data_IF_908269614440
#
_entry.id   IF_908269614440
#
_cell.length_a   1.000
_cell.length_b   1.000
_cell.length_c   1.000
_cell.angle_alpha   90.00
_cell.angle_beta   90.00
_cell.angle_gamma   90.00
#
_symmetry.space_group_name_H-M   'P 1'
#
loop_
_entity.id
_entity.type
_entity.pdbx_description
1 polymer ?
#
# COMPACT_ATOMS: atom_id res chain seq x y z
N UNK A 1 -29.04 -14.77 -2.32
CA UNK A 1 -29.77 -14.00 -3.87
C UNK A 1 -31.47 -14.16 -3.25
N UNK A 2 -31.61 -15.86 -2.37
CA UNK A 2 -33.01 -16.08 -2.10
C UNK A 2 -33.59 -14.81 -1.16
N UNK A 3 -33.63 -14.40 -0.49
CA UNK A 3 -33.91 -13.31 0.50
C UNK A 3 -33.69 -11.80 0.49
N UNK A 4 -33.14 -11.41 -0.72
CA UNK A 4 -33.11 -10.49 -1.15
C UNK A 4 -34.19 -9.51 -1.71
N UNK A 5 -34.22 -8.35 -1.18
CA UNK A 5 -35.44 -7.23 -1.48
C UNK A 5 -34.48 -6.09 -1.81
N UNK A 6 -35.96 -5.34 -2.67
CA UNK A 6 -35.33 -3.93 -3.26
C UNK A 6 -34.18 -3.90 -4.29
N UNK A 7 -33.59 -2.69 -4.55
CA UNK A 7 -32.71 -2.44 -5.11
C UNK A 7 -31.30 -3.54 -4.99
N UNK A 8 -30.56 -4.02 -5.99
CA UNK A 8 -29.25 -5.08 -5.32
C UNK A 8 -28.79 -5.32 -6.78
N UNK A 9 -27.61 -5.69 -6.50
CA UNK A 9 -26.62 -5.83 -7.52
C UNK A 9 -26.29 -7.51 -7.04
N UNK A 10 -26.29 -8.25 -8.69
CA UNK A 10 -26.02 -9.24 -8.53
C UNK A 10 -25.40 -9.58 -9.98
N UNK A 11 -24.39 -11.17 -9.87
CA UNK A 11 -23.88 -11.47 -11.21
C UNK A 11 -24.51 -12.34 -11.27
N UNK A 12 -25.25 -12.36 -12.66
CA UNK A 12 -25.60 -13.40 -13.82
C UNK A 12 -24.93 -14.39 -14.22
N UNK A 13 -24.82 -15.78 -13.70
CA UNK A 13 -23.51 -16.38 -14.42
C UNK A 13 -24.09 -16.76 -15.82
N UNK A 14 -23.21 -16.96 -16.83
CA UNK A 14 -23.96 -17.56 -17.82
C UNK A 14 -23.51 -19.13 -18.67
N UNK A 15 -23.91 -20.10 -19.07
CA UNK A 15 -23.83 -20.55 -19.51
C UNK A 15 -22.35 -20.80 -20.65
N UNK A 16 -21.09 -21.82 -20.48
CA UNK A 16 -20.38 -22.06 -21.32
C UNK A 16 -18.92 -21.76 -21.09
N UNK A 17 -18.17 -21.67 -21.81
CA UNK A 17 -16.63 -21.42 -20.92
C UNK A 17 -16.34 -19.89 -21.22
N UNK A 18 -15.53 -19.56 -20.32
CA UNK A 18 -14.92 -18.15 -20.85
C UNK A 18 -13.82 -18.56 -22.23
N UNK A 19 -13.71 -16.81 -22.99
CA UNK A 19 -12.98 -17.03 -24.46
C UNK A 19 -11.71 -17.65 -23.52
N UNK A 20 -11.04 -17.26 -22.46
CA UNK A 20 -9.75 -18.03 -22.17
C UNK A 20 -9.53 -19.50 -22.19
N UNK A 21 -10.60 -20.23 -21.51
CA UNK A 21 -10.41 -21.63 -21.89
C UNK A 21 -10.39 -22.16 -23.12
N UNK A 22 -11.42 -21.20 -24.18
CA UNK A 22 -11.41 -21.69 -25.51
C UNK A 22 -10.41 -21.55 -26.09
N UNK A 23 -8.98 -20.22 -25.82
CA UNK A 23 -7.85 -19.99 -26.32
C UNK A 23 -7.03 -21.23 -26.13
N UNK A 24 -7.30 -21.83 -24.81
CA UNK A 24 -6.12 -22.89 -24.66
C UNK A 24 -6.46 -24.71 -25.02
N UNK A 25 -7.69 -24.55 -25.32
CA UNK A 25 -8.56 -25.91 -26.28
C UNK A 25 -8.29 -26.10 -27.43
N UNK A 26 -7.02 -25.91 -27.87
CA UNK A 26 -6.51 -26.74 -29.15
C UNK A 26 -5.95 -27.69 -28.75
N UNK A 27 -6.85 -28.32 -27.77
CA UNK A 27 -6.45 -29.98 -27.45
C UNK A 27 -5.56 -29.90 -26.24
N UNK A 28 -6.85 -29.21 -24.97
CA UNK A 28 -6.67 -30.36 -23.66
C UNK A 28 -5.36 -30.27 -22.96
N UNK A 29 -4.05 -29.31 -23.31
CA UNK A 29 -2.58 -29.32 -22.64
C UNK A 29 -2.89 -28.34 -21.46
N UNK A 30 -2.60 -28.41 -20.40
CA UNK A 30 -2.21 -26.87 -19.75
C UNK A 30 -1.51 -26.53 -19.81
N UNK A 31 -1.20 -25.32 -20.90
CA UNK A 31 -0.35 -24.60 -21.03
C UNK A 31 -0.04 -23.66 -19.96
N UNK A 32 1.53 -23.91 -18.97
CA UNK A 32 1.40 -22.73 -18.49
C UNK A 32 1.24 -21.43 -18.68
N UNK A 33 0.94 -20.33 -17.77
CA UNK A 33 0.59 -18.97 -18.63
C UNK A 33 1.79 -18.24 -18.86
N UNK A 34 3.10 -18.81 -18.99
CA UNK A 34 4.36 -18.58 -19.72
C UNK A 34 4.62 -18.97 -20.64
N UNK A 35 3.70 -19.88 -21.88
CA UNK A 35 3.64 -20.12 -23.30
C UNK A 35 3.45 -18.74 -23.76
N UNK A 36 4.47 -18.04 -24.24
CA UNK A 36 4.35 -17.06 -25.45
C UNK A 36 3.52 -17.63 -26.46
N UNK A 37 2.59 -18.22 -27.22
CA UNK A 37 2.25 -19.08 -28.32
C UNK A 37 1.40 -17.97 -28.87
N UNK A 38 1.41 -17.12 -29.80
CA UNK A 38 0.68 -16.48 -30.25
C UNK A 38 -0.79 -16.60 -30.25
N UNK A 39 -1.88 -16.35 -30.17
CA UNK A 39 -2.95 -17.12 -30.17
C UNK A 39 -3.41 -16.89 -31.90
N UNK A 40 -4.27 -18.11 -31.97
CA UNK A 40 -4.73 -18.79 -33.46
C UNK A 40 -5.76 -17.46 -33.87
N UNK A 41 -5.74 -17.78 -35.46
CA UNK A 41 -7.14 -16.07 -35.66
C UNK A 41 -7.96 -17.39 -35.57
N UNK A 42 -8.43 -18.57 -35.11
CA UNK A 42 -9.55 -19.02 -35.43
C UNK A 42 -9.95 -18.83 -33.56
N UNK A 43 -8.70 -18.43 -32.28
CA UNK A 43 -8.84 -18.85 -30.99
C UNK A 43 -9.38 -17.53 -30.92
N UNK A 44 -8.43 -16.43 -31.67
CA UNK A 44 -9.12 -14.91 -31.32
C UNK A 44 -10.61 -14.56 -32.09
N UNK A 45 -11.27 -15.08 -33.32
CA UNK A 45 -12.26 -15.44 -33.62
C UNK A 45 -13.28 -15.87 -32.70
N UNK A 46 -13.32 -17.08 -32.42
CA UNK A 46 -13.96 -17.42 -31.05
C UNK A 46 -14.06 -16.73 -29.47
N UNK A 47 -13.04 -16.34 -29.18
CA UNK A 47 -12.93 -15.56 -28.27
C UNK A 47 -14.12 -14.12 -28.77
N UNK A 48 -13.84 -13.52 -29.67
CA UNK A 48 -14.79 -12.47 -30.00
C UNK A 48 -16.32 -12.68 -30.57
N UNK A 49 -15.92 -14.30 -30.31
CA UNK A 49 -17.86 -14.16 -30.38
C UNK A 49 -18.19 -14.36 -29.35
N UNK A 50 -17.70 -14.93 -28.31
CA UNK A 50 -18.05 -15.54 -27.17
C UNK A 50 -18.22 -13.91 -26.31
N UNK A 51 -17.38 -12.97 -26.29
CA UNK A 51 -17.56 -11.54 -26.20
C UNK A 51 -18.76 -11.08 -26.84
N UNK A 52 -19.01 -10.94 -27.82
CA UNK A 52 -20.28 -10.36 -28.42
C UNK A 52 -21.49 -11.28 -28.15
N UNK A 53 -21.77 -12.90 -27.63
CA UNK A 53 -22.54 -13.16 -27.30
C UNK A 53 -22.98 -12.93 -25.95
N UNK A 54 -22.09 -12.92 -25.16
CA UNK A 54 -22.31 -12.34 -23.51
C UNK A 54 -22.90 -10.91 -23.74
N UNK A 55 -22.26 -9.99 -24.38
CA UNK A 55 -22.87 -8.53 -24.35
C UNK A 55 -24.01 -8.33 -24.88
N UNK A 56 -25.07 -9.51 -25.78
CA UNK A 56 -26.36 -9.22 -26.32
C UNK A 56 -27.10 -10.20 -25.05
N UNK A 57 -26.31 -11.04 -24.57
CA UNK A 57 -27.69 -12.01 -23.82
C UNK A 57 -27.39 -10.60 -22.31
N UNK A 58 -26.48 -10.18 -22.27
CA UNK A 58 -26.01 -8.76 -21.19
C UNK A 58 -27.19 -7.85 -21.27
N UNK A 59 -27.23 -7.74 -22.50
CA UNK A 59 -28.43 -6.24 -22.64
C UNK A 59 -30.14 -6.70 -22.96
N UNK A 60 -29.97 -8.39 -23.20
CA UNK A 60 -31.42 -8.99 -23.19
C UNK A 60 -31.71 -9.47 -21.77
N UNK A 61 -30.81 -9.76 -20.95
CA UNK A 61 -31.29 -10.05 -19.37
C UNK A 61 -31.69 -8.91 -18.63
N UNK A 62 -30.83 -7.74 -19.21
CA UNK A 62 -31.08 -6.42 -18.71
C UNK A 62 -32.51 -5.88 -18.92
N UNK A 63 -32.89 -5.71 -19.97
CA UNK A 63 -34.08 -5.46 -20.74
C UNK A 63 -35.31 -6.29 -20.21
N UNK A 64 -35.07 -7.31 -20.08
CA UNK A 64 -36.05 -8.26 -19.68
C UNK A 64 -36.68 -8.37 -18.17
N UNK A 65 -35.77 -7.59 -16.78
CA UNK A 65 -35.68 -7.48 -15.60
C UNK A 65 -35.34 -6.03 -15.26
N UNK A 66 -35.65 -5.30 -16.05
CA UNK A 66 -35.54 -3.79 -16.16
C UNK A 66 -34.45 -3.45 -14.93
N UNK A 67 -33.25 -4.03 -15.30
CA UNK A 67 -31.79 -4.20 -14.79
C UNK A 67 -30.88 -2.95 -15.43
N UNK A 68 -30.11 -2.29 -14.93
CA UNK A 68 -28.69 -2.01 -15.71
C UNK A 68 -27.41 -3.14 -15.97
N UNK A 69 -26.87 -3.02 -16.74
CA UNK A 69 -25.43 -3.64 -16.92
C UNK A 69 -24.91 -2.56 -16.17
N UNK A 70 -23.85 -3.31 -15.18
CA UNK A 70 -22.70 -2.91 -14.80
C UNK A 70 -21.29 -2.66 -15.57
N UNK A 71 -21.35 -4.18 -16.22
CA UNK A 71 -20.17 -5.03 -16.57
C UNK A 71 -20.91 -6.19 -17.33
N UNK A 72 -19.87 -6.61 -18.06
CA UNK A 72 -19.86 -8.05 -18.27
C UNK A 72 -18.73 -8.65 -18.36
N UNK A 73 -18.83 -10.26 -18.32
CA UNK A 73 -16.99 -11.03 -18.56
C UNK A 73 -17.20 -11.79 -19.00
N UNK A 74 -16.45 -12.03 -19.89
CA UNK A 74 -16.33 -13.21 -20.98
C UNK A 74 -15.32 -14.25 -21.07
N UNK A 75 -13.98 -13.01 -20.97
CA UNK A 75 -12.69 -14.30 -20.42
C UNK A 75 -12.37 -15.05 -20.05
N UNK A 76 -12.79 -14.89 -18.48
CA UNK A 76 -12.46 -15.59 -17.47
C UNK A 76 -13.81 -16.93 -17.47
N UNK A 77 -14.99 -16.37 -17.15
CA UNK A 77 -16.33 -16.71 -17.02
C UNK A 77 -17.32 -15.75 -17.99
N UNK A 78 -18.07 -16.32 -18.53
CA UNK A 78 -19.35 -15.84 -19.23
C UNK A 78 -20.30 -15.27 -17.82
N UNK A 79 -20.63 -13.87 -17.79
CA UNK A 79 -21.54 -13.70 -17.38
C UNK A 79 -21.97 -11.85 -17.38
N UNK A 80 -22.81 -11.17 -17.06
CA UNK A 80 -23.26 -9.93 -17.19
C UNK A 80 -23.76 -9.36 -15.15
N UNK A 81 -23.05 -8.21 -14.63
CA UNK A 81 -23.03 -7.61 -13.65
C UNK A 81 -24.81 -6.70 -13.97
N UNK A 82 -25.58 -6.73 -12.99
CA UNK A 82 -26.86 -6.15 -12.92
C UNK A 82 -27.10 -5.62 -11.70
N UNK A 83 -27.56 -4.91 -11.81
CA UNK A 83 -28.05 -3.40 -10.38
C UNK A 83 -29.71 -3.47 -11.21
N UNK A 84 -30.51 -3.45 -10.15
CA UNK A 84 -32.08 -3.39 -10.33
C UNK A 84 -32.87 -4.00 -9.17
N UNK A 85 -33.92 -4.39 -9.31
CA UNK A 85 -35.13 -4.90 -8.46
C UNK A 85 -34.78 -6.48 -8.49
N UNK A 86 -34.62 -6.84 -6.82
CA UNK A 86 -34.25 -8.31 -6.89
C UNK A 86 -35.24 -9.44 -6.95
N UNK A 87 -36.30 -9.00 -6.78
CA UNK A 87 -37.25 -9.98 -7.93
C UNK A 87 -37.38 -10.25 -9.07
N UNK A 88 -37.11 -9.37 -9.73
CA UNK A 88 -37.12 -9.23 -11.55
C UNK A 88 -35.59 -9.91 -11.71
N UNK A 89 -34.47 -9.66 -11.56
CA UNK A 89 -33.23 -10.41 -11.10
C UNK A 89 -33.44 -11.68 -10.57
N UNK A 90 -34.12 -12.02 -9.85
CA UNK A 90 -34.40 -13.31 -9.35
C UNK A 90 -35.20 -14.35 -10.78
N UNK A 91 -35.92 -13.64 -11.58
CA UNK A 91 -36.89 -14.45 -12.35
C UNK A 91 -35.71 -14.52 -13.28
N UNK A 92 -34.56 -14.19 -13.88
CA UNK A 92 -33.84 -14.52 -14.53
C UNK A 92 -33.49 -15.93 -14.25
N UNK A 93 -33.29 -16.62 -13.16
CA UNK A 93 -33.09 -18.14 -13.21
C UNK A 93 -33.66 -19.10 -13.75
N UNK A 94 -35.02 -18.55 -14.22
CA UNK A 94 -35.52 -19.87 -15.41
C UNK A 94 -35.22 -19.37 -17.04
N UNK A 95 -34.39 -18.16 -17.19
CA UNK A 95 -33.46 -18.41 -18.05
C UNK A 95 -32.40 -19.54 -18.82
N UNK A 96 -32.98 -20.03 -19.90
CA UNK A 96 -31.79 -21.45 -20.35
C UNK A 96 -30.65 -20.99 -20.39
N UNK A 97 -29.82 -20.39 -20.43
CA UNK A 97 -28.67 -19.81 -20.25
C UNK A 97 -28.11 -19.48 -19.02
N UNK A 98 -28.74 -19.04 -17.72
CA UNK A 98 -28.20 -18.66 -16.61
C UNK A 98 -28.04 -19.85 -15.69
N UNK A 99 -26.69 -20.11 -15.29
CA UNK A 99 -26.50 -20.64 -14.24
C UNK A 99 -26.76 -20.67 -12.64
N UNK A 100 -26.12 -19.33 -13.11
CA UNK A 100 -26.47 -18.81 -11.04
C UNK A 100 -26.49 -17.62 -11.03
N UNK A 101 -27.06 -17.26 -10.24
CA UNK A 101 -27.25 -16.22 -10.00
C UNK A 101 -26.77 -15.35 -8.18
N UNK A 102 -25.49 -14.46 -7.99
CA UNK A 102 -24.71 -14.22 -6.96
C UNK A 102 -24.74 -12.52 -6.53
N UNK A 103 -25.08 -12.43 -5.22
CA UNK A 103 -25.00 -11.18 -5.04
C UNK A 103 -23.85 -10.74 -5.09
N UNK A 104 -23.71 -9.42 -5.57
CA UNK A 104 -22.45 -8.87 -5.75
C UNK A 104 -22.10 -7.91 -4.36
N UNK A 105 -21.32 -8.07 -3.33
CA UNK A 105 -21.02 -7.04 -2.16
C UNK A 105 -20.19 -6.39 -2.37
N UNK A 106 -20.29 -4.94 -2.26
CA UNK A 106 -19.50 -3.84 -2.63
C UNK A 106 -18.38 -4.20 -1.74
N UNK A 107 -17.45 -3.81 -2.32
CA UNK A 107 -16.12 -3.54 -1.29
C UNK A 107 -15.87 -2.39 -1.35
N UNK A 108 -15.76 -2.13 0.61
CA UNK A 108 -15.27 -0.78 1.11
C UNK A 108 -13.20 -0.72 0.82
N UNK A 109 -13.27 0.46 1.13
CA UNK A 109 -11.57 0.73 1.11
C UNK A 109 -11.48 0.73 2.77
N UNK A 110 -10.49 -0.52 3.60
CA UNK A 110 -10.41 -1.06 4.81
C UNK A 110 -8.78 -0.42 5.25
N UNK A 111 -8.90 0.52 5.85
CA UNK A 111 -6.90 0.69 6.00
C UNK A 111 -7.08 0.67 7.96
N UNK A 112 -7.66 -0.01 8.34
CA UNK A 112 -7.77 -0.37 9.86
C UNK A 112 -7.63 -1.92 10.65
N UNK A 113 -7.55 -2.58 9.33
CA UNK A 113 -7.35 -3.93 9.57
C UNK A 113 -5.76 -4.89 10.13
N UNK A 114 -5.04 -4.18 9.21
CA UNK A 114 -3.49 -4.63 9.46
C UNK A 114 -2.75 -5.39 10.29
N UNK A 115 -2.96 -4.27 11.68
CA UNK A 115 -2.43 -4.34 13.16
C UNK A 115 -3.31 -5.73 13.54
N UNK A 116 -4.47 -6.12 13.48
CA UNK A 116 -4.85 -7.44 13.92
C UNK A 116 -4.27 -8.36 12.71
N UNK A 117 -4.15 -8.36 11.33
CA UNK A 117 -3.15 -9.77 10.76
C UNK A 117 -1.79 -9.89 10.95
N UNK A 118 -0.82 -8.89 11.51
CA UNK A 118 0.16 -8.89 11.53
C UNK A 118 0.44 -9.09 13.52
N UNK A 119 -0.38 -9.78 14.00
CA UNK A 119 -0.56 -9.41 15.28
C UNK A 119 0.03 -8.50 16.47
N UNK A 120 0.04 -7.18 15.84
CA UNK A 120 0.50 -6.18 16.88
C UNK A 120 -0.73 -6.12 17.93
N UNK A 121 -1.84 -5.86 17.58
CA UNK A 121 -2.92 -5.58 18.33
C UNK A 121 -2.93 -6.96 19.49
N UNK A 122 -2.75 -7.87 19.55
CA UNK A 122 -1.96 -9.25 20.24
C UNK A 122 -1.13 -8.69 20.99
N UNK A 123 -0.12 -8.36 20.23
CA UNK A 123 1.38 -7.98 21.38
C UNK A 123 0.85 -6.75 22.27
N UNK A 124 0.05 -5.67 21.59
CA UNK A 124 -0.33 -4.50 22.78
C UNK A 124 -1.05 -5.23 23.72
N UNK A 125 -2.17 -6.10 23.74
CA UNK A 125 -2.93 -6.50 24.66
C UNK A 125 -2.26 -7.52 25.86
N UNK A 126 -1.53 -8.16 24.78
CA UNK A 126 -0.62 -9.05 26.11
C UNK A 126 0.94 -8.06 27.02
N UNK A 127 1.26 -7.47 26.45
CA UNK A 127 2.25 -7.32 26.62
C UNK A 127 2.70 -5.61 27.45
N UNK A 128 1.35 -4.70 26.61
CA UNK A 128 1.05 -3.14 27.12
C UNK A 128 2.46 -2.60 25.81
N UNK A 129 3.56 -3.24 25.17
CA UNK A 129 4.32 -2.76 24.66
C UNK A 129 3.68 -2.05 23.37
N UNK A 130 3.75 -0.94 23.48
CA UNK A 130 3.14 -0.28 21.59
C UNK A 130 3.88 0.88 21.34
N UNK A 131 5.34 1.02 21.77
CA UNK A 131 6.34 1.49 20.90
C UNK A 131 7.08 2.69 22.07
N UNK A 132 6.50 3.14 23.22
CA UNK A 132 6.78 4.25 24.34
C UNK A 132 8.33 3.88 24.16
N UNK A 133 8.94 5.17 24.28
CA UNK A 133 10.46 5.45 24.52
C UNK A 133 11.33 4.67 23.46
N UNK A 134 10.90 4.04 21.94
CA UNK A 134 10.78 4.08 21.34
C UNK A 134 11.16 4.68 20.03
N UNK A 135 12.20 5.01 19.52
CA UNK A 135 12.27 6.63 17.56
C UNK A 135 12.78 5.71 16.88
N UNK A 136 11.85 6.30 15.72
CA UNK A 136 12.10 5.34 14.40
C UNK A 136 12.85 6.10 13.66
N UNK A 137 13.55 6.41 12.58
CA UNK A 137 14.36 6.82 11.74
C UNK A 137 13.53 6.41 10.58
N UNK A 138 12.10 6.81 9.94
CA UNK A 138 12.05 6.68 8.71
C UNK A 138 12.69 7.25 7.45
N UNK A 139 13.80 6.66 6.74
CA UNK A 139 14.60 7.21 5.46
C UNK A 139 13.62 6.56 4.54
N UNK A 140 13.15 8.03 3.75
CA UNK A 140 12.06 7.83 2.75
C UNK A 140 12.07 9.66 1.90
N UNK A 141 10.56 8.98 0.99
CA UNK A 141 10.21 10.64 1.03
C UNK A 141 9.75 11.34 1.58
N UNK A 142 9.72 11.24 2.42
CA UNK A 142 9.37 12.46 3.75
C UNK A 142 8.40 12.05 4.57
N UNK A 143 7.92 13.09 5.48
CA UNK A 143 6.39 12.91 6.31
C UNK A 143 5.66 13.74 6.65
N UNK A 144 3.98 13.62 5.94
CA UNK A 144 3.17 14.57 6.45
C UNK A 144 2.68 14.52 7.82
N UNK A 145 3.56 15.20 8.53
CA UNK A 145 3.33 15.39 9.76
C UNK A 145 2.06 16.04 10.31
N UNK A 146 1.39 16.83 8.80
CA UNK A 146 0.57 17.67 9.26
C UNK A 146 -1.22 16.80 9.45
N UNK A 147 -0.70 15.18 8.95
CA UNK A 147 -1.93 14.63 8.68
C UNK A 147 -2.27 14.02 10.30
N UNK A 148 -3.56 13.66 10.94
CA UNK A 148 -4.31 13.52 11.75
C UNK A 148 -3.70 12.11 12.61
N UNK A 149 -2.92 11.43 11.73
CA UNK A 149 -2.82 9.95 12.30
C UNK A 149 -1.22 10.27 12.80
N UNK A 150 -0.77 11.67 12.63
CA UNK A 150 0.79 11.61 13.59
C UNK A 150 0.46 12.50 14.49
N UNK A 151 -0.97 13.23 15.05
CA UNK A 151 -1.48 14.54 15.42
C UNK A 151 -1.01 15.41 14.88
N UNK A 152 -1.24 15.47 13.90
CA UNK A 152 -1.44 16.88 13.25
C UNK A 152 -2.57 17.58 13.05
N UNK A 153 -3.09 18.85 12.75
CA UNK A 153 -4.66 19.44 12.03
C UNK A 153 -5.24 18.63 11.50
N UNK A 154 -4.84 17.63 10.56
CA UNK A 154 -5.46 16.82 9.62
C UNK A 154 -6.35 17.37 8.33
N UNK A 155 -5.38 18.56 7.91
CA UNK A 155 -6.44 19.60 6.84
C UNK A 155 -5.20 20.56 5.87
N UNK A 156 -6.11 20.07 4.66
CA UNK A 156 -5.15 21.19 3.35
C UNK A 156 -4.63 21.91 3.53
N UNK A 157 -5.59 22.77 4.42
CA UNK A 157 -4.73 24.06 4.91
C UNK A 157 -3.57 24.14 5.77
N UNK A 158 -3.05 22.80 6.97
CA UNK A 158 -2.02 23.05 7.61
C UNK A 158 -0.95 22.70 6.63
N UNK A 159 -1.13 21.44 5.69
CA UNK A 159 -0.32 20.53 5.01
C UNK A 159 0.31 21.59 3.85
N UNK A 160 -0.84 22.75 3.25
CA UNK A 160 0.03 23.58 2.53
C UNK A 160 0.73 24.84 2.50
N UNK A 161 0.68 25.04 4.19
CA UNK A 161 1.01 26.15 4.35
C UNK A 161 2.85 25.01 5.16
N UNK A 162 2.45 23.98 5.95
CA UNK A 162 3.88 23.52 6.12
C UNK A 162 4.68 22.91 4.59
N UNK A 163 3.95 22.48 3.57
CA UNK A 163 5.21 22.70 2.69
C UNK A 163 5.28 23.47 1.71
N UNK A 164 4.78 24.63 1.98
CA UNK A 164 5.92 26.00 1.59
C UNK A 164 6.51 26.59 2.42
N UNK A 165 6.92 25.97 3.52
CA UNK A 165 7.79 26.59 4.29
C UNK A 165 9.62 25.72 4.44
N UNK A 166 10.71 26.24 5.28
CA UNK A 166 11.92 25.41 4.77
C UNK A 166 12.11 24.85 6.44
N UNK A 167 11.27 24.77 6.96
CA UNK A 167 11.02 24.67 8.57
C UNK A 167 10.15 24.17 8.79
N UNK A 168 9.61 23.25 10.15
CA UNK A 168 8.04 22.58 10.53
C UNK A 168 7.39 23.88 10.72
N UNK A 169 6.61 24.14 10.71
CA UNK A 169 6.01 25.32 11.16
C UNK A 169 5.62 24.76 13.12
N UNK A 170 5.66 25.74 13.83
CA UNK A 170 5.02 25.58 14.99
C UNK A 170 3.57 25.48 15.13
N UNK A 171 2.44 24.02 15.71
CA UNK A 171 1.61 24.03 15.98
C UNK A 171 1.18 22.90 14.60
N UNK A 172 1.79 22.71 13.74
CA UNK A 172 1.68 22.21 12.66
C UNK A 172 1.98 20.25 12.76
N UNK A 173 2.45 19.97 14.12
CA UNK A 173 2.89 18.63 13.95
C UNK A 173 2.98 18.52 15.47
N UNK A 174 2.67 17.29 16.09
CA UNK A 174 3.00 16.60 17.20
C UNK A 174 4.35 16.58 17.66
N UNK A 175 4.55 17.23 19.15
CA UNK A 175 6.11 17.06 19.38
C UNK A 175 6.88 15.67 19.91
N UNK A 176 5.46 15.07 20.36
CA UNK A 176 5.08 13.67 21.09
C UNK A 176 5.40 12.94 19.94
N UNK A 177 4.97 12.70 19.01
CA UNK A 177 4.89 11.76 17.69
C UNK A 177 6.18 12.27 16.99
N UNK A 178 6.67 13.80 16.66
CA UNK A 178 7.60 13.93 15.37
C UNK A 178 8.74 14.55 16.36
N UNK A 179 9.96 14.19 16.14
CA UNK A 179 11.36 14.17 17.27
C UNK A 179 12.09 15.07 16.94
N UNK A 180 11.64 15.56 15.37
CA UNK A 180 12.43 16.23 14.71
C UNK A 180 12.66 15.56 13.07
N UNK A 181 13.46 16.06 12.18
CA UNK A 181 13.40 15.47 11.09
C UNK A 181 14.02 16.32 10.39
N UNK A 182 14.82 15.57 9.16
CA UNK A 182 15.42 16.55 8.06
C UNK A 182 14.77 16.25 6.43
N UNK A 183 14.76 17.25 5.83
CA UNK A 183 15.23 17.05 4.15
C UNK A 183 16.13 17.17 4.02
N UNK A 184 16.98 16.39 3.53
CA UNK A 184 18.60 16.51 2.69
C UNK A 184 18.32 16.49 1.18
N UNK A 185 17.39 16.79 0.90
CA UNK A 185 17.37 16.80 -1.08
C UNK A 185 16.56 17.81 -1.49
N UNK A 186 15.23 18.27 -0.85
CA UNK A 186 14.54 18.91 -1.21
C UNK A 186 13.34 18.60 -2.58
N UNK A 187 12.68 19.33 -3.46
CA UNK A 187 11.40 18.95 -3.64
C UNK A 187 11.84 18.51 -5.29
N UNK A 188 12.89 19.68 -5.64
CA UNK A 188 13.40 19.20 -6.57
C UNK A 188 14.58 18.46 -7.45
N UNK A 189 14.42 17.32 -6.26
CA UNK A 189 15.89 16.35 -6.73
C UNK A 189 15.82 15.01 -7.02
N UNK A 190 16.29 14.61 -7.94
CA UNK A 190 15.70 13.34 -8.75
C UNK A 190 16.63 12.57 -8.73
N UNK A 191 18.31 12.46 -8.00
CA UNK A 191 19.43 11.76 -7.76
C UNK A 191 20.22 12.06 -8.73
N UNK A 192 20.29 13.01 -9.53
CA UNK A 192 21.66 13.13 -10.34
C UNK A 192 21.58 14.69 -10.58
N UNK A 193 21.18 15.34 -9.77
CA UNK A 193 21.00 17.32 -9.45
C UNK A 193 21.47 17.15 -7.85
N UNK A 194 22.38 18.60 -7.54
CA UNK A 194 22.41 18.63 -6.49
C UNK A 194 21.62 18.84 -5.51
N UNK A 195 21.25 17.96 -4.43
CA UNK A 195 20.37 18.30 -3.72
C UNK A 195 20.24 19.87 -2.82
N UNK A 196 19.03 19.94 -2.49
CA UNK A 196 18.65 21.40 -1.66
C UNK A 196 17.83 21.20 -0.28
N UNK A 197 18.82 21.34 0.97
CA UNK A 197 18.83 20.37 2.34
C UNK A 197 17.89 21.66 2.63
N UNK A 198 17.15 21.50 3.76
CA UNK A 198 16.49 22.54 4.35
C UNK A 198 15.82 21.11 5.58
N UNK A 199 15.54 21.91 7.04
CA UNK A 199 14.91 21.35 8.33
C UNK A 199 13.13 21.03 8.18
N UNK A 200 12.65 21.00 6.91
CA UNK A 200 11.21 20.58 6.75
C UNK A 200 11.12 19.31 6.06
N UNK A 201 11.06 18.31 6.74
CA UNK A 201 11.02 16.82 6.28
C UNK A 201 9.43 16.57 5.28
N UNK A 202 9.54 17.49 4.65
CA UNK A 202 7.52 17.21 4.23
C UNK A 202 7.50 16.70 3.23
N UNK A 203 6.73 15.33 3.21
CA UNK A 203 6.36 14.70 1.91
C UNK A 203 5.72 15.18 1.34
N UNK A 204 6.01 14.83 -0.58
CA UNK A 204 4.85 15.04 -1.41
C UNK A 204 3.94 14.50 -1.48
N UNK A 205 2.64 15.32 -1.65
CA UNK A 205 1.29 14.68 -1.70
C UNK A 205 1.22 13.81 -3.30
N UNK A 206 2.30 13.96 -4.13
CA UNK A 206 1.95 12.98 -5.18
C UNK A 206 3.23 11.54 -4.91
N UNK A 207 3.90 11.64 -4.37
CA UNK A 207 4.24 10.69 -3.43
C UNK A 207 4.03 9.29 -2.41
N UNK A 208 4.08 10.40 -1.19
CA UNK A 208 3.09 9.79 -0.20
C UNK A 208 3.52 9.01 0.74
N UNK A 209 4.61 7.71 0.24
CA UNK A 209 5.21 6.56 0.47
C UNK A 209 5.65 6.74 1.62
N UNK A 210 6.81 7.97 2.11
CA UNK A 210 7.36 7.49 3.59
C UNK A 210 6.54 8.35 4.23
N UNK A 211 5.39 8.94 4.20
CA UNK A 211 4.18 9.24 5.44
C UNK A 211 2.82 7.66 5.35
N UNK A 212 3.47 6.50 3.93
CA UNK A 212 2.54 5.57 3.95
C UNK A 212 3.21 5.10 5.45
N UNK A 213 4.60 4.62 4.84
CA UNK A 213 5.67 3.56 5.89
C UNK A 213 5.67 4.32 7.21
N UNK A 214 5.83 5.47 7.31
CA UNK A 214 5.58 6.17 8.97
C UNK A 214 4.27 5.85 9.32
N UNK A 215 3.09 5.77 8.90
CA UNK A 215 1.62 5.23 9.39
C UNK A 215 1.60 3.89 9.68
N UNK A 216 1.99 3.10 8.61
CA UNK A 216 2.52 1.45 9.03
C UNK A 216 3.24 1.41 10.48
N UNK A 217 4.33 2.11 10.49
CA UNK A 217 4.93 1.77 11.69
C UNK A 217 4.34 2.65 13.16
N UNK A 218 4.10 3.64 13.02
CA UNK A 218 3.80 3.99 13.88
C UNK A 218 2.78 5.34 14.70
N UNK A 219 2.11 5.21 13.49
CA UNK A 219 1.16 5.93 13.18
C UNK A 219 -0.30 6.06 14.74
N UNK A 220 -0.63 6.82 14.88
CA UNK A 220 -1.21 6.93 16.50
C UNK A 220 -2.93 6.26 15.81
N UNK A 221 -3.19 5.97 14.63
CA UNK A 221 -4.55 5.75 13.48
C UNK A 221 -5.54 7.68 14.09
N UNK A 222 -6.58 7.22 13.54
CA UNK A 222 -7.76 8.09 12.62
C UNK A 222 -8.96 7.48 13.66
N UNK A 223 -9.48 8.33 14.61
CA UNK A 223 -10.95 7.90 15.08
C UNK A 223 -11.84 8.24 13.86
N UNK A 224 -12.69 7.49 14.08
CA UNK A 224 -14.33 7.73 13.07
C UNK A 224 -14.57 9.17 13.06
N UNK A 225 -14.25 10.03 13.79
CA UNK A 225 -14.47 11.37 13.83
C UNK A 225 -13.42 12.15 12.75
N UNK A 226 -12.30 11.69 12.19
CA UNK A 226 -11.48 12.62 11.63
C UNK A 226 -10.33 12.62 12.57
N UNK A 227 -10.22 12.41 13.33
CA UNK A 227 -9.19 12.70 14.62
C UNK A 227 -8.19 11.98 14.77
N UNK A 228 -7.10 12.54 15.43
CA UNK A 228 -6.07 11.40 16.18
C UNK A 228 -6.77 10.64 16.43
N UNK A 229 -6.61 9.47 16.92
CA UNK A 229 -7.05 8.42 18.08
C UNK A 229 -5.54 8.79 19.01
N UNK A 230 -6.08 8.47 20.36
CA UNK A 230 -5.68 8.80 21.51
C UNK A 230 -6.36 7.86 22.97
N UNK A 231 -7.14 6.77 22.67
CA UNK A 231 -7.19 5.75 23.26
C UNK A 231 -6.10 4.84 24.07
N UNK A 232 -6.38 3.70 24.82
CA UNK A 232 -5.83 2.84 25.12
C UNK A 232 -5.62 1.56 23.94
N UNK A 233 -4.42 1.58 23.46
CA UNK A 233 -4.27 0.78 22.68
C UNK A 233 -4.35 -0.61 22.79
N UNK A 234 -3.93 -0.69 23.81
CA UNK A 234 -3.61 -2.43 24.94
C UNK A 234 -5.17 -3.17 25.45
N UNK A 235 -5.69 -2.09 25.07
CA UNK A 235 -7.55 -2.22 25.43
C UNK A 235 -8.57 -2.42 24.18
N UNK A 236 -8.21 -2.27 23.19
CA UNK A 236 -8.73 -2.67 21.80
C UNK A 236 -8.93 -4.32 21.34
N UNK A 237 -10.11 -4.12 20.94
CA UNK A 237 -10.82 -5.11 19.74
C UNK A 237 -10.70 -5.09 18.92
N UNK A 238 -10.33 -6.67 18.14
CA UNK A 238 -10.14 -6.29 16.84
C UNK A 238 -11.41 -5.59 16.25
N UNK A 239 -12.71 -5.51 16.26
CA UNK A 239 -14.17 -4.66 16.52
C UNK A 239 -13.81 -3.11 16.34
N UNK A 240 -13.14 -2.62 17.50
CA UNK A 240 -12.48 -1.16 17.82
C UNK A 240 -11.93 -0.96 16.48
N UNK A 241 -10.61 -1.36 16.48
CA UNK A 241 -9.90 -1.20 15.32
C UNK A 241 -10.41 -0.97 13.92
N UNK A 242 -11.64 -2.46 13.32
CA UNK A 242 -12.03 -1.82 12.13
C UNK A 242 -12.87 -0.64 12.25
N UNK A 243 -13.52 0.05 13.33
CA UNK A 243 -14.25 1.28 13.30
C UNK A 243 -13.34 2.88 13.18
N UNK A 244 -12.27 2.53 13.60
CA UNK A 244 -11.38 3.25 13.17
C UNK A 244 -11.73 3.68 11.99
N UNK A 245 -11.32 5.32 11.29
CA UNK A 245 -11.14 5.76 10.23
C UNK A 245 -9.48 4.88 9.42
N UNK A 246 -8.81 5.24 9.85
CA UNK A 246 -7.95 4.90 9.64
C UNK A 246 -7.07 3.63 11.03
N UNK A 247 -6.16 2.89 10.64
CA UNK A 247 -5.89 2.58 12.37
C UNK A 247 -4.60 2.17 12.35
N UNK A 248 -4.04 2.06 13.76
CA UNK A 248 -2.52 2.51 14.51
C UNK A 248 -1.67 2.00 13.77
N UNK A 249 -0.65 2.24 13.82
CA UNK A 249 0.56 1.68 13.30
C UNK A 249 1.25 0.75 14.27
N UNK A 250 2.47 -0.37 14.07
CA UNK A 250 2.11 -1.55 14.89
C UNK A 250 2.83 -1.46 16.24
N UNK A 251 3.61 0.22 16.48
CA UNK A 251 3.85 0.66 17.61
C UNK A 251 3.49 2.19 17.78
N UNK A 252 2.29 2.01 17.89
CA UNK A 252 1.84 2.98 18.03
C UNK A 252 2.14 4.71 18.71
N UNK A 253 2.75 4.41 20.05
CA UNK A 253 3.47 5.30 20.58
C UNK A 253 4.67 5.56 20.51
N UNK A 254 5.71 5.07 19.40
CA UNK A 254 6.89 5.24 19.19
C UNK A 254 6.70 6.66 18.64
N UNK A 255 8.10 7.11 18.77
CA UNK A 255 8.47 8.03 18.18
C UNK A 255 8.88 8.22 16.53
N UNK A 256 8.73 9.13 15.65
CA UNK A 256 9.09 9.47 14.30
C UNK A 256 10.36 10.29 14.28
N UNK A 257 11.10 10.21 13.27
CA UNK A 257 11.87 10.65 12.80
C UNK A 257 12.42 10.65 11.58
N UNK A 258 11.66 11.47 11.00
CA UNK A 258 12.13 11.57 9.68
C UNK A 258 12.62 12.02 8.94
N UNK A 259 13.68 11.30 7.89
CA UNK A 259 14.74 11.69 7.11
C UNK A 259 14.63 11.76 5.47
N UNK A 260 13.82 12.78 4.98
CA UNK A 260 13.73 12.68 3.48
C UNK A 260 15.13 12.73 2.78
N UNK A 261 15.00 11.37 1.74
CA UNK A 261 16.40 11.43 1.09
C UNK A 261 15.67 11.29 -0.58
N UNK A 262 14.18 11.46 -1.42
CA UNK A 262 13.73 11.83 -2.22
C UNK A 262 13.21 13.17 -2.24
N UNK A 263 13.20 13.55 -3.37
CA UNK A 263 12.19 14.87 -4.12
C UNK A 263 10.65 14.15 -4.20
N UNK A 264 10.46 14.89 -4.94
CA UNK A 264 8.84 14.34 -5.17
C UNK A 264 8.91 13.66 -6.52
N UNK A 265 9.70 13.18 -7.20
CA UNK A 265 9.88 12.37 -8.06
C UNK A 265 11.46 12.12 -8.11
N UNK A 266 11.31 10.17 -8.57
CA UNK A 266 13.54 10.43 -9.06
C UNK A 266 13.78 9.37 -8.25
N UNK A 267 15.12 8.73 -7.84
CA UNK A 267 15.68 8.35 -7.72
C UNK A 267 16.82 9.12 -6.35
N UNK A 268 17.26 8.56 -5.26
CA UNK A 268 17.90 9.33 -4.60
C UNK A 268 19.61 8.19 -4.52
N UNK A 269 20.44 9.04 -3.97
CA UNK A 269 21.98 8.62 -3.51
C UNK A 269 22.32 8.91 -1.99
N UNK A 270 20.90 9.35 -1.17
CA UNK A 270 21.20 10.14 -0.08
C UNK A 270 21.29 9.41 0.99
N UNK A 271 20.92 7.95 1.11
CA UNK A 271 20.90 7.08 2.06
C UNK A 271 21.76 7.22 3.08
N UNK A 272 23.48 7.15 2.32
CA UNK A 272 24.18 7.08 3.54
C UNK A 272 24.73 8.27 4.53
N UNK A 273 23.94 9.50 3.90
CA UNK A 273 24.21 10.51 4.91
C UNK A 273 22.69 10.49 5.88
N UNK A 274 21.38 9.60 5.23
CA UNK A 274 20.65 9.62 6.07
C UNK A 274 20.59 8.69 7.39
N UNK A 275 21.94 7.86 7.26
CA UNK A 275 22.21 6.18 7.99
C UNK A 275 23.04 7.72 9.02
N UNK A 276 23.91 8.25 8.56
CA UNK A 276 24.68 9.32 9.58
C UNK A 276 23.74 9.82 10.31
N UNK A 277 23.10 10.49 10.07
CA UNK A 277 21.88 11.77 10.48
C UNK A 277 20.90 11.26 11.52
N UNK A 278 20.40 9.68 11.54
CA UNK A 278 19.92 8.72 11.91
C UNK A 278 20.51 8.41 13.59
N UNK A 279 22.00 8.76 13.65
CA UNK A 279 22.47 8.77 15.42
C UNK A 279 22.46 10.13 15.79
N UNK A 280 22.48 11.48 14.93
CA UNK A 280 22.85 12.46 15.38
C UNK A 280 21.59 13.24 14.43
N UNK A 281 20.92 13.28 14.81
CA UNK A 281 19.98 14.10 13.84
C UNK A 281 19.62 15.71 13.79
N UNK A 282 19.93 15.93 14.88
CA UNK A 282 20.40 17.82 14.55
C UNK A 282 21.98 18.14 14.43
N UNK A 283 22.61 17.37 14.37
CA UNK A 283 24.45 17.14 13.99
C UNK A 283 25.08 18.15 15.22
N UNK A 284 24.73 18.23 16.52
CA UNK A 284 25.35 18.38 17.83
C UNK A 284 26.41 18.11 18.65
N UNK A 285 26.34 16.81 18.52
CA UNK A 285 27.22 16.32 18.51
C UNK A 285 26.82 14.94 20.06
N UNK A 286 25.55 15.31 20.24
CA UNK A 286 24.71 14.78 21.30
C UNK A 286 24.10 13.17 20.80
N UNK A 287 24.42 12.21 20.54
CA UNK A 287 23.64 11.04 20.63
C UNK A 287 22.69 10.45 21.16
N UNK A 288 21.86 11.20 22.04
CA UNK A 288 21.12 10.31 22.98
C UNK A 288 19.69 10.85 22.18
N UNK A 289 19.60 11.74 21.15
CA UNK A 289 18.45 12.18 20.93
C UNK A 289 18.47 10.72 19.51
N UNK A 290 19.32 10.42 19.16
CA UNK A 290 19.71 9.17 18.00
C UNK A 290 18.57 8.46 17.91
N UNK A 291 18.06 7.82 16.88
CA UNK A 291 17.23 6.34 17.05
C UNK A 291 17.24 5.29 17.01
N UNK A 292 16.56 4.54 17.70
CA UNK A 292 16.55 3.35 18.00
C UNK A 292 16.40 2.33 16.86
N UNK A 293 15.71 2.29 15.96
CA UNK A 293 15.14 1.57 14.97
C UNK A 293 15.44 2.82 13.58
N UNK A 294 16.17 1.97 12.33
CA UNK A 294 15.97 2.60 10.73
C UNK A 294 15.10 1.92 10.44
N UNK A 295 14.30 2.35 9.64
CA UNK A 295 13.48 1.81 8.58
C UNK A 295 13.88 2.73 7.31
N UNK A 296 14.09 1.63 6.52
CA UNK A 296 14.87 2.04 5.09
C UNK A 296 13.62 1.00 3.66
N UNK A 297 12.63 2.01 3.62
CA UNK A 297 11.61 1.17 2.22
C UNK A 297 12.23 1.69 0.81
N UNK A 298 13.57 1.36 1.00
CA UNK A 298 14.08 1.23 -0.15
C UNK A 298 15.18 0.22 -0.67
N UNK A 299 15.35 0.15 -1.93
CA UNK A 299 16.41 -0.35 -2.43
C UNK A 299 16.61 -0.59 -3.86
N UNK A 300 18.00 -0.56 -3.94
CA UNK A 300 18.48 -1.11 -5.67
C UNK A 300 18.36 -2.75 -5.79
N UNK A 301 18.01 -3.03 -6.86
CA UNK A 301 17.91 -3.87 -7.03
C UNK A 301 19.16 -4.38 -8.19
N UNK A 302 20.43 -5.27 -7.98
CA UNK A 302 21.37 -5.70 -8.36
C UNK A 302 22.78 -4.34 -8.15
N UNK A 303 22.35 -4.16 -6.44
CA UNK A 303 23.58 -3.65 -6.27
C UNK A 303 24.87 -4.70 -5.81
N UNK A 304 25.80 -4.02 -5.92
CA UNK A 304 27.70 -4.28 -5.66
C UNK A 304 27.85 -4.41 -3.99
N UNK A 305 28.45 -5.70 -3.77
CA UNK A 305 28.43 -6.31 -2.33
C UNK A 305 29.04 -5.22 -1.63
N UNK A 306 29.97 -4.55 -1.90
CA UNK A 306 30.99 -3.22 -1.87
C UNK A 306 30.15 -2.25 -1.76
N UNK A 307 28.93 -1.96 -1.86
CA UNK A 307 28.19 -0.71 -1.51
C UNK A 307 28.36 -0.07 -0.27
N UNK A 308 29.19 1.12 0.00
CA UNK A 308 29.57 2.03 1.09
C UNK A 308 28.18 2.09 2.46
N UNK A 309 27.01 1.65 1.87
CA UNK A 309 25.55 1.88 2.49
C UNK A 309 25.81 0.69 3.59
N UNK A 310 26.26 -0.84 3.13
CA UNK A 310 26.11 -2.23 3.68
C UNK A 310 26.96 -1.47 5.10
N UNK A 311 28.01 -1.23 4.93
CA UNK A 311 29.24 -0.93 5.96
C UNK A 311 28.50 0.19 6.99
N UNK A 312 28.03 0.99 6.46
CA UNK A 312 27.35 1.92 7.48
C UNK A 312 26.01 1.65 8.15
N UNK A 313 25.49 0.65 7.48
CA UNK A 313 24.07 0.03 8.64
C UNK A 313 24.71 -0.95 8.94
N UNK A 314 25.96 -1.57 9.23
CA UNK A 314 26.31 -2.40 9.57
C UNK A 314 26.74 -2.46 11.02
N UNK A 315 27.28 -0.22 10.98
CA UNK A 315 28.31 0.16 12.00
C UNK A 315 27.06 0.69 12.90
N UNK A 316 25.80 1.09 12.15
CA UNK A 316 24.75 1.25 13.13
C UNK A 316 24.10 0.46 14.18
N UNK A 317 24.11 -1.09 13.42
CA UNK A 317 23.73 -2.70 14.31
C UNK A 317 24.95 -2.49 15.27
N UNK A 318 25.93 -2.18 14.94
CA UNK A 318 26.91 -2.70 15.95
C UNK A 318 26.71 -1.58 17.27
N UNK A 319 25.98 -0.28 16.81
CA UNK A 319 25.60 0.74 18.07
C UNK A 319 24.23 0.54 18.78
N UNK A 320 24.05 -0.85 18.21
CA UNK A 320 21.89 -0.72 19.12
C UNK A 320 21.47 -0.60 18.02
N UNK A 321 21.45 0.18 16.82
CA UNK A 321 20.37 0.62 16.55
C UNK A 321 19.53 -0.62 15.58
N UNK A 322 18.65 -1.00 15.92
CA UNK A 322 17.93 -1.94 14.74
C UNK A 322 17.82 -1.60 13.35
N UNK A 323 18.18 -2.15 11.89
CA UNK A 323 17.56 -1.83 11.18
C UNK A 323 16.66 -2.80 10.44
N UNK A 324 15.37 -2.42 9.53
CA UNK A 324 14.88 -2.63 8.88
C UNK A 324 14.49 -2.08 7.56
N UNK A 325 15.43 -3.18 6.78
CA UNK A 325 15.00 -2.75 5.20
C UNK A 325 14.19 -3.44 4.41
N UNK A 326 13.45 -3.36 3.57
CA UNK A 326 12.21 -4.10 2.53
C UNK A 326 13.80 -4.27 1.15
N UNK A 327 13.32 -5.46 1.21
CA UNK A 327 13.85 -6.82 0.35
C UNK A 327 14.22 -6.35 -1.26
N UNK A 328 13.41 -5.25 -1.43
CA UNK A 328 12.79 -5.09 -2.61
C UNK A 328 12.29 -5.47 -3.57
N UNK A 329 11.65 -4.97 -4.96
CA UNK A 329 10.42 -5.11 -5.51
C UNK A 329 10.62 -5.60 -7.02
N UNK A 330 12.04 -6.17 -7.47
CA UNK A 330 11.98 -6.20 -8.70
C UNK A 330 11.48 -7.07 -9.34
N UNK A 331 10.35 -7.96 -9.21
CA UNK A 331 9.49 -8.62 -9.63
C UNK A 331 9.09 -7.94 -11.07
N UNK A 332 9.33 -6.59 -11.42
CA UNK A 332 8.93 -6.03 -12.55
C UNK A 332 9.54 -6.01 -13.88
N UNK A 333 11.14 -6.77 -13.08
CA UNK A 333 12.12 -7.02 -14.73
C UNK A 333 12.27 -8.36 -14.84
N UNK A 334 10.99 -9.21 -15.17
CA UNK A 334 10.62 -10.11 -15.90
C UNK A 334 10.87 -10.35 -17.15
N UNK A 335 11.59 -9.18 -17.70
CA UNK A 335 12.33 -9.50 -18.94
C UNK A 335 13.49 -9.83 -19.32
N UNK A 336 14.31 -10.31 -18.18
CA UNK A 336 15.88 -10.80 -18.14
C UNK A 336 15.86 -11.98 -17.45
N UNK A 337 15.15 -12.88 -17.68
CA UNK A 337 15.39 -14.56 -17.78
C UNK A 337 15.67 -15.19 -15.88
N UNK A 338 15.16 -16.54 -15.82
CA UNK A 338 15.78 -16.89 -14.29
C UNK A 338 16.28 -16.78 -13.71
N UNK A 339 16.06 -15.58 -12.69
CA UNK A 339 16.94 -15.55 -11.57
C UNK A 339 16.18 -15.96 -10.50
N UNK A 340 16.06 -16.51 -9.50
CA UNK A 340 15.50 -17.04 -8.23
C UNK A 340 16.02 -16.30 -6.99
N UNK A 341 16.57 -15.16 -6.77
CA UNK A 341 17.21 -14.47 -5.86
C UNK A 341 17.46 -12.78 -6.56
N UNK A 342 16.13 -12.33 -5.81
CA UNK A 342 16.25 -10.98 -6.17
C UNK A 342 16.13 -10.23 -4.44
N UNK A 343 17.51 -10.05 -3.83
CA UNK A 343 17.28 -9.00 -2.77
C UNK A 343 17.88 -7.95 -3.15
N UNK A 344 17.54 -6.86 -3.02
CA UNK A 344 18.21 -5.40 -3.11
C UNK A 344 19.22 -4.89 -1.85
N UNK A 345 20.55 -3.49 -1.92
CA UNK A 345 21.23 -3.62 -0.82
C UNK A 345 19.96 -2.05 -0.44
N UNK A 346 20.13 -2.23 0.86
CA UNK A 346 21.16 -2.63 1.63
C UNK A 346 20.91 -4.06 2.28
N UNK A 347 19.19 -4.66 2.38
CA UNK A 347 18.75 -5.83 2.64
C UNK A 347 19.17 -7.16 2.28
N UNK A 348 20.40 -7.50 1.02
CA UNK A 348 20.97 -8.45 1.15
C UNK A 348 22.41 -8.73 1.41
N UNK A 349 22.86 -7.84 2.41
CA UNK A 349 24.08 -7.45 3.59
C UNK A 349 24.01 -9.21 4.20
N UNK A 350 25.21 -10.29 3.83
CA UNK A 350 25.22 -11.42 4.35
C UNK A 350 25.48 -11.17 5.69
N UNK A 351 26.49 -10.40 6.79
CA UNK A 351 26.85 -10.08 7.86
C UNK A 351 25.90 -10.16 8.59
N UNK A 352 25.48 -11.01 9.82
CA UNK A 352 25.02 -11.26 11.00
C UNK A 352 26.48 -10.71 12.27
#
# INVERSE_FOLDING_TARGET
>A
MKEATGTVTAYVELAGQGAYGLALDGGGRRVSPMSQASPTAQSVAAAHHVQSQVVTNAQSLAASSNSQVLYTTHNLQRGVALTGDAQAIRGLAGHPDVVRISRIVPKERMNAISVVGTGALEAWRSTGATGQGVTIAVIDTGLDYTHADFGGPGTKAAYDKAKSSPTMPAGSYDPQKVVGGYDLVGDAYNGYNAPAPDSNPMDCSESGHGTHVAGTAAGYGVGADGKTFRGEYSKLSSADVQRLHIGPGSAPEARLMPLRIFGCSGSSSMTGQALDRALDPNNDGDFSDGANIVNLSLGSDYSTVDDPENTMLQRLIDKGVLAVVAAGNAQANLSQGDVYSIMGAPANNPRR
#
